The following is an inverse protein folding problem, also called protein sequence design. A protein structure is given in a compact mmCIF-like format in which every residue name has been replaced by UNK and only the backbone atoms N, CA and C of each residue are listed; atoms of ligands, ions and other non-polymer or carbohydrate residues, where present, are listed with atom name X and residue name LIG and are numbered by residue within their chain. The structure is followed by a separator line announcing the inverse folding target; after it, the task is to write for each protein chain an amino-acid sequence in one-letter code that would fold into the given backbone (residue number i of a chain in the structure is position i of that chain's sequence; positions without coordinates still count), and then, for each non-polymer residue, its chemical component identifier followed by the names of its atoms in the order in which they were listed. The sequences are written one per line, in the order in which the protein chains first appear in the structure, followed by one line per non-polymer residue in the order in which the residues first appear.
data_IF_730471307727
#
_entry.id   IF_730471307727
#
_cell.length_a   1.000
_cell.length_b   1.000
_cell.length_c   1.000
_cell.angle_alpha   90.00
_cell.angle_beta   90.00
_cell.angle_gamma   90.00
#
_symmetry.space_group_name_H-M   'P 1'
#
loop_
_entity.id
_entity.type
_entity.pdbx_description
1 polymer ?
#
# COMPACT_ATOMS: atom_id res chain seq x y z
N UNK A 1 -28.07 -11.70 -49.68
CA UNK A 1 -28.89 -11.15 -48.71
C UNK A 1 -30.25 -11.97 -48.51
N UNK A 2 -30.17 -13.00 -47.43
CA UNK A 2 -30.81 -13.79 -47.24
C UNK A 2 -32.52 -13.20 -46.74
N UNK A 3 -33.13 -13.98 -47.32
CA UNK A 3 -34.98 -13.47 -46.94
C UNK A 3 -35.01 -14.00 -45.90
N UNK A 4 -35.81 -13.64 -44.85
CA UNK A 4 -36.20 -13.28 -43.50
C UNK A 4 -37.13 -14.35 -43.47
N UNK A 5 -37.74 -14.57 -44.71
CA UNK A 5 -38.74 -16.36 -44.92
C UNK A 5 -37.89 -17.45 -44.78
N UNK A 6 -36.39 -17.70 -44.83
CA UNK A 6 -35.99 -18.92 -44.50
C UNK A 6 -35.74 -19.31 -43.18
N UNK A 7 -35.92 -18.28 -42.42
CA UNK A 7 -35.74 -18.93 -40.64
C UNK A 7 -37.04 -19.18 -39.97
N UNK A 8 -38.19 -18.74 -40.55
CA UNK A 8 -39.53 -19.61 -40.22
C UNK A 8 -40.05 -20.59 -40.54
N UNK A 9 -40.07 -21.53 -40.98
CA UNK A 9 -40.63 -22.19 -41.95
C UNK A 9 -39.74 -23.84 -41.05
N UNK A 10 -39.03 -24.13 -40.38
CA UNK A 10 -38.40 -25.00 -39.98
C UNK A 10 -38.22 -25.18 -38.15
N UNK A 11 -38.98 -24.36 -37.42
CA UNK A 11 -39.36 -24.48 -36.34
C UNK A 11 -41.15 -24.43 -36.24
N UNK A 12 -41.31 -25.86 -35.11
CA UNK A 12 -42.85 -25.99 -34.81
C UNK A 12 -43.34 -24.60 -34.09
N UNK A 13 -44.08 -23.70 -34.82
CA UNK A 13 -44.72 -22.73 -34.73
C UNK A 13 -45.69 -22.93 -33.53
N UNK A 14 -45.93 -22.58 -32.12
CA UNK A 14 -47.17 -22.39 -31.61
C UNK A 14 -48.09 -21.31 -32.03
N UNK A 15 -47.83 -20.39 -32.92
CA UNK A 15 -48.51 -19.23 -33.11
C UNK A 15 -48.83 -19.70 -34.90
N UNK A 16 -48.69 -20.69 -35.66
CA UNK A 16 -48.49 -20.62 -36.86
C UNK A 16 -50.14 -19.72 -37.17
N UNK A 17 -51.34 -20.12 -36.40
CA UNK A 17 -52.98 -19.94 -36.57
C UNK A 17 -52.87 -18.22 -36.63
N UNK A 18 -51.92 -17.17 -35.92
CA UNK A 18 -51.92 -16.05 -35.19
C UNK A 18 -51.05 -15.38 -36.87
N UNK A 19 -50.46 -16.08 -37.59
CA UNK A 19 -49.48 -15.44 -38.33
C UNK A 19 -49.98 -15.35 -39.68
N UNK A 20 -51.70 -15.95 -40.06
CA UNK A 20 -52.21 -16.49 -41.05
C UNK A 20 -52.11 -14.52 -42.02
N UNK A 21 -52.52 -13.93 -41.50
CA UNK A 21 -52.98 -12.95 -42.57
C UNK A 21 -51.56 -12.07 -42.56
N UNK A 22 -50.25 -11.75 -41.99
CA UNK A 22 -48.91 -11.93 -42.62
C UNK A 22 -48.51 -12.87 -43.24
N UNK A 23 -49.00 -13.80 -43.67
CA UNK A 23 -48.54 -14.89 -44.46
C UNK A 23 -49.45 -14.69 -45.87
N UNK A 24 -50.76 -14.11 -45.63
CA UNK A 24 -51.62 -13.75 -46.81
C UNK A 24 -50.86 -12.32 -47.53
N UNK A 25 -50.54 -11.50 -46.34
CA UNK A 25 -49.75 -10.31 -47.19
C UNK A 25 -48.83 -10.99 -47.63
N UNK A 26 -47.82 -11.61 -47.37
CA UNK A 26 -46.27 -12.23 -48.42
C UNK A 26 -46.90 -12.46 -50.13
N UNK A 27 -47.96 -13.11 -49.35
CA UNK A 27 -48.87 -14.25 -50.89
C UNK A 27 -49.10 -12.75 -51.53
N UNK A 28 -49.88 -11.67 -51.23
CA UNK A 28 -50.29 -10.34 -51.96
C UNK A 28 -49.11 -9.81 -52.22
N UNK A 29 -47.73 -9.14 -51.47
CA UNK A 29 -46.63 -8.70 -51.98
C UNK A 29 -46.26 -9.16 -53.00
N UNK A 30 -46.29 -10.42 -54.35
CA UNK A 30 -46.02 -10.79 -54.88
C UNK A 30 -46.81 -10.54 -56.00
N UNK A 31 -47.99 -10.80 -56.38
CA UNK A 31 -48.73 -9.73 -57.21
C UNK A 31 -48.84 -8.45 -57.54
N UNK A 32 -48.69 -7.76 -56.14
CA UNK A 32 -47.99 -6.02 -56.09
C UNK A 32 -47.16 -6.00 -56.78
N UNK A 33 -45.67 -6.41 -56.77
CA UNK A 33 -44.95 -6.22 -56.93
C UNK A 33 -45.21 -6.48 -58.93
N UNK A 34 -45.40 -7.68 -58.78
CA UNK A 34 -45.83 -7.62 -60.78
C UNK A 34 -46.70 -6.80 -60.99
N UNK A 35 -47.53 -6.26 -60.31
CA UNK A 35 -48.88 -5.38 -61.13
C UNK A 35 -48.08 -4.09 -61.13
N UNK A 36 -47.27 -3.59 -60.14
CA UNK A 36 -47.15 -2.65 -59.82
C UNK A 36 -45.59 -2.32 -59.44
N UNK A 37 -44.71 -3.07 -60.22
CA UNK A 37 -43.60 -3.33 -59.39
C UNK A 37 -42.38 -2.20 -61.11
N UNK A 38 -43.41 -1.57 -62.15
CA UNK A 38 -42.90 -0.49 -63.14
C UNK A 38 -43.04 0.78 -62.60
N UNK A 39 -42.28 1.74 -63.02
CA UNK A 39 -42.53 3.13 -62.81
C UNK A 39 -43.78 3.53 -63.86
N UNK A 40 -44.47 4.21 -63.68
CA UNK A 40 -45.59 4.57 -64.77
C UNK A 40 -44.72 5.98 -65.16
N UNK A 41 -44.41 6.49 -66.24
CA UNK A 41 -44.72 7.88 -66.75
C UNK A 41 -45.36 8.87 -66.26
N UNK A 42 -44.90 9.36 -65.23
CA UNK A 42 -45.62 10.63 -64.40
C UNK A 42 -45.99 12.22 -65.15
N UNK A 43 -45.16 12.62 -66.26
CA UNK A 43 -45.70 13.80 -66.83
C UNK A 43 -46.79 13.35 -67.96
N UNK A 44 -46.97 11.89 -68.18
CA UNK A 44 -48.72 11.62 -69.29
C UNK A 44 -49.76 11.78 -68.14
N UNK A 45 -50.77 12.33 -68.31
CA UNK A 45 -52.25 11.89 -67.83
C UNK A 45 -52.45 10.53 -67.56
N UNK A 46 -52.06 9.62 -68.01
CA UNK A 46 -52.13 7.82 -68.07
C UNK A 46 -51.45 7.18 -66.95
N UNK A 47 -49.98 8.05 -67.18
CA UNK A 47 -49.20 7.01 -66.09
C UNK A 47 -49.55 8.06 -64.51
N UNK A 48 -49.84 9.21 -64.71
CA UNK A 48 -50.16 9.86 -63.33
C UNK A 48 -50.94 9.02 -62.71
N UNK A 49 -52.32 8.94 -63.22
CA UNK A 49 -53.48 8.31 -62.89
C UNK A 49 -53.02 6.22 -62.35
N UNK A 50 -52.38 6.14 -63.00
CA UNK A 50 -51.90 4.71 -62.87
C UNK A 50 -51.16 4.51 -61.60
N UNK A 51 -49.83 5.52 -61.81
CA UNK A 51 -48.93 5.46 -60.38
C UNK A 51 -49.62 6.12 -59.28
N UNK A 52 -51.18 6.90 -58.86
CA UNK A 52 -51.96 7.29 -58.02
C UNK A 52 -52.60 5.86 -57.41
N UNK A 53 -53.18 5.24 -58.63
CA UNK A 53 -53.72 4.01 -57.79
C UNK A 53 -52.32 2.76 -57.10
N UNK A 54 -51.06 2.85 -58.36
CA UNK A 54 -50.45 1.84 -57.39
C UNK A 54 -49.76 2.42 -55.86
N UNK A 55 -49.84 3.87 -55.87
CA UNK A 55 -49.21 4.32 -54.41
C UNK A 55 -50.48 4.04 -53.89
N UNK A 56 -52.09 3.98 -53.61
CA UNK A 56 -53.09 3.70 -52.90
C UNK A 56 -53.23 2.32 -52.26
N UNK A 57 -52.71 1.80 -53.48
CA UNK A 57 -52.62 -0.35 -53.53
C UNK A 57 -51.47 -0.48 -52.64
N UNK A 58 -50.39 0.12 -52.68
CA UNK A 58 -49.19 -0.17 -52.08
C UNK A 58 -49.16 0.16 -50.02
N UNK A 59 -49.86 1.72 -50.30
CA UNK A 59 -50.13 1.92 -49.02
C UNK A 59 -50.97 1.28 -48.25
N UNK A 60 -51.98 1.32 -48.59
CA UNK A 60 -53.40 0.22 -48.21
C UNK A 60 -52.55 -1.37 -47.57
N UNK A 61 -51.85 -1.85 -49.20
CA UNK A 61 -51.05 -2.69 -47.95
C UNK A 61 -49.95 -2.80 -46.82
N UNK A 62 -49.62 -1.66 -46.83
CA UNK A 62 -48.13 -1.59 -45.90
C UNK A 62 -48.82 -1.46 -44.86
N UNK A 63 -50.09 -0.32 -44.81
CA UNK A 63 -51.03 -0.14 -43.56
C UNK A 63 -51.58 -1.27 -42.84
N UNK A 64 -52.50 -2.09 -43.54
CA UNK A 64 -52.42 -3.18 -43.40
C UNK A 64 -51.82 -4.46 -43.04
N UNK A 65 -50.83 -4.41 -43.42
CA UNK A 65 -49.92 -5.20 -42.67
C UNK A 65 -48.99 -5.45 -41.23
N UNK A 66 -49.41 -3.63 -41.08
CA UNK A 66 -48.85 -3.09 -40.19
C UNK A 66 -49.88 -2.96 -38.53
N UNK A 67 -51.34 -2.97 -38.85
CA UNK A 67 -52.22 -3.41 -38.14
C UNK A 67 -52.55 -4.97 -38.18
N UNK A 68 -51.54 -5.69 -38.84
CA UNK A 68 -51.53 -6.93 -38.54
C UNK A 68 -50.55 -7.60 -37.44
N UNK A 69 -49.70 -7.28 -37.42
CA UNK A 69 -48.51 -7.09 -36.83
C UNK A 69 -48.90 -6.48 -35.40
N UNK A 70 -49.65 -5.37 -35.06
CA UNK A 70 -49.91 -4.77 -33.93
C UNK A 70 -51.19 -5.55 -33.28
N UNK A 71 -51.96 -6.10 -34.17
CA UNK A 71 -53.14 -7.20 -33.50
C UNK A 71 -52.29 -8.40 -33.07
N UNK A 72 -51.38 -8.78 -33.30
CA UNK A 72 -51.00 -10.03 -33.36
C UNK A 72 -50.28 -10.09 -31.79
N UNK A 73 -49.23 -8.88 -31.93
CA UNK A 73 -47.96 -8.28 -31.07
C UNK A 73 -48.74 -7.73 -29.42
N UNK A 74 -49.83 -6.86 -29.59
CA UNK A 74 -50.32 -6.39 -28.37
C UNK A 74 -50.66 -7.38 -27.60
N UNK A 75 -51.94 -8.35 -27.75
CA UNK A 75 -51.84 -9.22 -26.36
C UNK A 75 -50.46 -9.98 -25.76
N UNK A 76 -50.20 -10.16 -26.35
CA UNK A 76 -48.61 -10.56 -25.53
C UNK A 76 -47.83 -9.37 -24.90
N UNK A 77 -47.76 -8.35 -25.49
CA UNK A 77 -47.20 -7.31 -24.97
C UNK A 77 -48.10 -6.55 -23.80
N UNK A 78 -48.74 -7.23 -23.57
CA UNK A 78 -50.21 -7.04 -22.12
C UNK A 78 -50.22 -7.91 -21.46
N UNK A 79 -49.70 -8.96 -22.14
CA UNK A 79 -49.92 -10.42 -20.93
C UNK A 79 -48.50 -10.22 -20.27
N UNK A 80 -47.19 -10.22 -20.96
CA UNK A 80 -45.92 -9.81 -20.77
C UNK A 80 -45.60 -8.47 -19.42
N UNK A 81 -46.57 -7.43 -19.96
CA UNK A 81 -46.66 -6.72 -18.54
C UNK A 81 -47.11 -6.77 -17.38
N UNK A 82 -48.08 -8.06 -17.30
CA UNK A 82 -49.39 -8.54 -16.14
C UNK A 82 -48.51 -9.41 -15.41
N UNK A 83 -47.62 -10.26 -16.19
CA UNK A 83 -46.63 -11.19 -15.73
C UNK A 83 -45.62 -10.13 -14.97
N UNK A 84 -44.67 -9.59 -15.42
CA UNK A 84 -44.04 -8.81 -14.49
C UNK A 84 -44.64 -7.49 -13.94
N UNK A 85 -45.91 -7.20 -13.61
CA UNK A 85 -46.43 -6.65 -12.34
C UNK A 85 -46.31 -7.38 -11.16
N UNK A 86 -47.06 -9.00 -11.59
CA UNK A 86 -47.30 -9.76 -11.23
C UNK A 86 -46.13 -10.13 -10.24
N UNK A 87 -44.72 -10.30 -10.85
CA UNK A 87 -43.43 -10.93 -10.27
C UNK A 87 -43.14 -9.75 -9.31
N UNK A 88 -43.03 -8.69 -9.69
CA UNK A 88 -42.66 -7.47 -9.10
C UNK A 88 -43.68 -7.00 -7.45
N UNK A 89 -44.84 -7.57 -7.71
CA UNK A 89 -45.59 -7.70 -6.38
C UNK A 89 -45.11 -9.01 -5.53
N UNK A 90 -44.72 -9.84 -5.86
CA UNK A 90 -44.33 -11.17 -5.20
C UNK A 90 -43.01 -11.16 -4.45
N UNK A 91 -42.29 -10.40 -5.83
CA UNK A 91 -40.65 -10.08 -4.67
C UNK A 91 -40.74 -8.95 -4.10
N UNK A 92 -41.53 -7.95 -3.95
CA UNK A 92 -41.60 -7.19 -2.41
C UNK A 92 -42.37 -7.50 -1.20
N UNK A 93 -42.88 -8.53 -1.73
CA UNK A 93 -43.75 -9.16 -0.73
C UNK A 93 -42.65 -10.41 0.28
N UNK A 94 -41.79 -10.98 -0.63
CA UNK A 94 -40.61 -11.89 -0.37
C UNK A 94 -39.67 -10.74 0.46
N UNK A 95 -39.55 -9.84 -0.26
CA UNK A 95 -37.93 -8.53 0.49
C UNK A 95 -38.54 -8.51 1.53
N UNK A 96 -40.23 -7.86 1.94
CA UNK A 96 -40.49 -7.29 3.56
C UNK A 96 -40.54 -8.74 3.90
N UNK A 97 -40.64 -9.97 3.84
CA UNK A 97 -40.05 -11.13 4.70
C UNK A 97 -38.97 -10.87 4.93
N UNK A 98 -38.71 -11.00 3.85
CA UNK A 98 -36.54 -11.32 4.17
C UNK A 98 -35.72 -10.04 5.19
N UNK A 99 -36.77 -8.64 5.24
CA UNK A 99 -35.70 -8.01 5.65
C UNK A 99 -35.62 -7.95 6.98
N UNK A 100 -37.13 -8.41 8.12
CA UNK A 100 -36.47 -8.21 9.63
C UNK A 100 -35.37 -9.92 9.80
N UNK A 101 -35.27 -10.93 8.84
CA UNK A 101 -34.76 -11.75 9.15
C UNK A 101 -33.16 -11.27 8.72
N UNK A 102 -32.63 -10.87 7.79
CA UNK A 102 -31.53 -9.93 7.19
C UNK A 102 -31.17 -8.90 8.46
N UNK A 103 -31.92 -8.18 9.23
CA UNK A 103 -31.91 -7.45 10.08
C UNK A 103 -31.40 -7.77 11.60
N UNK A 104 -32.17 -8.89 11.88
CA UNK A 104 -31.87 -9.82 13.17
C UNK A 104 -30.61 -10.77 12.94
N UNK A 105 -30.11 -11.25 11.43
CA UNK A 105 -28.40 -11.67 11.47
C UNK A 105 -27.96 -10.41 11.44
N UNK A 106 -27.72 -9.41 11.37
CA UNK A 106 -27.16 -8.52 11.06
C UNK A 106 -26.81 -7.93 12.57
N UNK A 107 -27.41 -7.72 13.25
CA UNK A 107 -27.63 -7.83 15.07
C UNK A 107 -26.54 -8.49 15.40
N UNK A 108 -26.78 -9.89 15.22
CA UNK A 108 -26.19 -10.90 16.32
C UNK A 108 -24.74 -11.09 15.18
N UNK A 109 -24.45 -10.97 13.85
CA UNK A 109 -23.43 -10.91 13.48
C UNK A 109 -22.13 -10.19 13.63
N UNK A 110 -22.70 -8.69 14.00
CA UNK A 110 -22.25 -7.68 14.66
C UNK A 110 -21.98 -7.41 15.67
N UNK A 111 -22.52 -7.99 17.06
CA UNK A 111 -22.56 -8.50 18.18
C UNK A 111 -21.53 -9.52 18.87
N UNK A 112 -21.78 -10.55 18.01
CA UNK A 112 -20.70 -11.37 17.86
C UNK A 112 -19.03 -11.18 16.87
N UNK A 113 -18.69 -9.96 16.31
CA UNK A 113 -18.05 -9.42 15.68
C UNK A 113 -17.32 -8.45 16.71
N UNK A 114 -17.75 -7.55 17.58
CA UNK A 114 -17.88 -6.52 18.35
C UNK A 114 -17.34 -7.38 19.79
N UNK A 115 -17.53 -8.30 20.08
CA UNK A 115 -17.12 -9.53 20.99
C UNK A 115 -15.81 -10.18 20.93
N UNK A 116 -15.86 -10.64 19.21
CA UNK A 116 -14.42 -11.08 19.15
C UNK A 116 -13.51 -9.54 19.08
N UNK A 117 -13.77 -8.76 18.87
CA UNK A 117 -12.54 -7.80 18.61
C UNK A 117 -12.04 -6.81 19.76
N UNK A 118 -13.20 -7.21 20.91
CA UNK A 118 -12.74 -7.04 22.58
C UNK A 118 -12.16 -7.75 22.76
N UNK A 119 -12.33 -9.05 23.08
CA UNK A 119 -10.94 -9.83 23.38
C UNK A 119 -10.05 -9.77 22.20
N UNK A 120 -10.05 -9.70 21.09
CA UNK A 120 -8.66 -9.75 20.67
C UNK A 120 -7.89 -8.27 21.18
N UNK A 121 -8.14 -7.04 21.34
CA UNK A 121 -8.11 -5.90 22.26
C UNK A 121 -7.70 -6.55 23.56
N UNK A 122 -7.94 -6.96 24.44
CA UNK A 122 -7.87 -7.46 25.60
C UNK A 122 -6.62 -8.44 25.57
N UNK A 123 -6.63 -9.33 24.67
CA UNK A 123 -5.21 -9.98 24.30
C UNK A 123 -4.02 -9.82 24.08
N UNK A 124 -4.45 -8.35 23.02
CA UNK A 124 -2.99 -7.38 22.75
C UNK A 124 -2.71 -6.92 23.99
N UNK A 125 -3.69 -6.48 24.79
CA UNK A 125 -3.12 -5.35 25.47
C UNK A 125 -2.34 -5.90 26.76
N UNK A 126 -2.99 -7.36 27.24
CA UNK A 126 -2.27 -8.82 28.23
C UNK A 126 -1.15 -8.75 27.27
N UNK A 127 -0.85 -8.98 25.81
CA UNK A 127 0.62 -9.05 25.34
C UNK A 127 1.63 -7.91 25.60
N UNK A 128 1.04 -6.71 25.29
CA UNK A 128 2.14 -5.31 25.32
C UNK A 128 2.55 -5.71 26.78
N UNK A 129 1.44 -5.49 27.63
CA UNK A 129 1.82 -5.81 29.61
C UNK A 129 2.97 -6.92 29.72
N UNK A 130 2.25 -8.14 29.53
CA UNK A 130 3.05 -9.42 29.74
C UNK A 130 4.80 -9.82 28.87
N UNK A 131 4.72 -9.21 27.51
CA UNK A 131 5.78 -9.52 27.19
C UNK A 131 6.57 -8.22 26.48
N UNK A 132 6.06 -7.14 26.01
CA UNK A 132 6.65 -6.34 25.47
C UNK A 132 7.43 -5.58 26.40
N UNK A 133 6.50 -5.37 27.89
CA UNK A 133 7.22 -4.33 29.06
C UNK A 133 8.53 -4.72 29.43
N UNK A 134 8.96 -6.41 29.33
CA UNK A 134 9.80 -6.64 28.85
C UNK A 134 11.23 -5.99 28.80
N UNK A 135 10.84 -5.05 27.60
CA UNK A 135 11.98 -4.02 26.70
C UNK A 135 12.19 -3.14 27.58
N UNK A 136 11.17 -2.31 28.29
CA UNK A 136 10.94 -0.75 29.20
C UNK A 136 12.00 -1.91 30.40
N UNK A 137 11.35 -2.69 31.28
CA UNK A 137 12.47 -3.29 32.28
C UNK A 137 13.85 -3.78 32.17
N UNK A 138 13.96 -3.64 31.01
CA UNK A 138 15.68 -4.17 30.40
C UNK A 138 16.82 -2.95 30.66
N UNK A 139 15.39 -1.47 30.02
CA UNK A 139 16.51 -0.13 30.20
C UNK A 139 17.52 -0.28 31.68
N UNK A 140 18.70 0.47 31.29
CA UNK A 140 20.05 0.42 32.55
C UNK A 140 20.15 -0.85 33.26
N UNK A 141 19.44 -2.07 33.04
CA UNK A 141 20.25 -3.45 33.90
C UNK A 141 21.81 -3.64 33.28
N UNK A 142 22.53 -3.98 34.04
CA UNK A 142 23.99 -4.90 33.44
C UNK A 142 23.86 -6.30 32.85
N UNK A 143 24.92 -6.81 32.28
CA UNK A 143 24.76 -7.97 31.65
C UNK A 143 23.51 -9.25 32.62
N UNK A 144 24.13 -9.50 33.58
CA UNK A 144 23.47 -10.23 34.45
C UNK A 144 22.20 -10.00 34.74
N UNK A 145 21.71 -9.09 34.75
CA UNK A 145 19.98 -8.84 34.94
C UNK A 145 19.25 -8.86 33.62
N UNK A 146 20.10 -8.60 32.72
CA UNK A 146 19.60 -8.64 31.19
C UNK A 146 19.56 -10.33 31.02
N UNK A 147 20.63 -11.08 31.57
CA UNK A 147 20.25 -12.61 31.13
C UNK A 147 19.62 -12.99 31.73
N UNK A 148 18.68 -12.49 33.04
CA UNK A 148 17.79 -12.99 33.39
C UNK A 148 16.33 -12.75 33.05
N UNK A 149 16.27 -11.67 32.52
CA UNK A 149 15.20 -10.94 31.78
C UNK A 149 14.85 -11.54 30.77
N UNK A 150 16.01 -12.32 30.09
CA UNK A 150 16.08 -13.17 29.06
C UNK A 150 15.26 -14.64 29.08
N UNK A 151 15.82 -15.31 30.27
CA UNK A 151 14.84 -16.73 30.71
C UNK A 151 13.64 -16.28 31.12
N UNK A 152 13.27 -15.08 31.99
CA UNK A 152 11.74 -14.85 32.46
C UNK A 152 10.87 -14.49 30.93
N UNK A 153 11.68 -13.63 29.98
CA UNK A 153 10.89 -13.39 28.66
C UNK A 153 10.73 -15.30 28.16
N UNK A 154 11.72 -16.47 28.19
CA UNK A 154 11.35 -17.57 27.24
C UNK A 154 10.09 -18.22 28.32
N UNK A 155 10.68 -18.04 29.07
CA UNK A 155 9.45 -19.00 30.23
C UNK A 155 8.05 -18.44 29.62
N UNK A 156 7.54 -17.51 29.28
CA UNK A 156 6.30 -16.98 28.81
C UNK A 156 5.63 -17.85 27.87
N UNK A 157 4.56 -18.53 28.19
CA UNK A 157 3.53 -19.45 27.28
C UNK A 157 2.63 -18.78 26.75
N UNK A 158 2.28 -18.67 25.49
CA UNK A 158 2.07 -18.03 24.14
C UNK A 158 0.86 -18.52 23.64
N UNK A 159 0.50 -19.84 24.29
CA UNK A 159 -0.46 -20.97 23.70
C UNK A 159 -1.85 -20.43 24.55
N UNK A 160 -1.50 -19.63 25.92
CA UNK A 160 -2.83 -18.77 26.36
C UNK A 160 -3.55 -17.53 25.70
N UNK A 161 -3.06 -17.20 24.71
CA UNK A 161 -3.21 -15.96 23.84
C UNK A 161 -4.27 -16.27 22.75
N UNK A 162 -4.47 -17.46 22.14
CA UNK A 162 -5.85 -18.00 21.88
C UNK A 162 -5.85 -17.48 20.39
N UNK A 163 -6.77 -16.49 19.86
CA UNK A 163 -7.05 -16.30 19.09
C UNK A 163 -5.67 -14.59 18.23
N UNK A 164 -4.45 -14.25 18.52
CA UNK A 164 -3.57 -14.06 18.66
C UNK A 164 -2.36 -15.20 19.08
N UNK A 165 -2.18 -16.18 19.17
CA UNK A 165 -1.31 -16.84 19.71
C UNK A 165 -0.09 -16.72 18.45
N UNK A 166 -0.52 -16.91 17.23
CA UNK A 166 0.83 -16.37 15.96
C UNK A 166 1.50 -15.01 16.29
N UNK A 167 0.51 -13.70 16.89
CA UNK A 167 0.93 -12.24 16.58
C UNK A 167 2.04 -12.72 18.19
N UNK A 168 1.40 -13.12 19.42
CA UNK A 168 1.99 -13.56 20.86
C UNK A 168 3.52 -14.57 20.45
N UNK A 169 3.69 -15.26 19.76
CA UNK A 169 4.79 -15.85 19.27
C UNK A 169 6.06 -15.44 18.43
N UNK A 170 5.82 -14.56 17.22
CA UNK A 170 6.27 -13.63 17.05
C UNK A 170 7.17 -11.69 18.03
N UNK A 171 5.94 -11.94 18.53
CA UNK A 171 6.41 -10.52 19.69
C UNK A 171 6.86 -11.23 20.83
N UNK A 172 6.61 -12.26 21.52
CA UNK A 172 8.05 -12.76 22.05
C UNK A 172 9.33 -12.90 21.51
N UNK A 173 9.40 -13.89 19.85
CA UNK A 173 10.12 -13.46 19.11
C UNK A 173 10.88 -12.29 19.25
N UNK A 174 10.40 -11.31 18.85
CA UNK A 174 11.03 -9.94 18.28
C UNK A 174 11.99 -9.73 19.97
N UNK A 175 11.34 -9.62 21.13
CA UNK A 175 11.14 -9.18 22.19
C UNK A 175 12.41 -10.15 22.91
N UNK A 176 12.76 -10.91 22.53
CA UNK A 176 13.86 -11.94 23.24
C UNK A 176 15.25 -11.47 21.97
N UNK A 177 14.84 -11.21 20.44
CA UNK A 177 15.85 -10.74 19.93
C UNK A 177 16.65 -9.47 20.34
N UNK A 178 15.37 -8.84 20.80
CA UNK A 178 16.45 -7.59 21.23
C UNK A 178 17.02 -7.58 22.54
N UNK A 179 16.51 -8.39 23.60
CA UNK A 179 16.75 -8.30 25.09
C UNK A 179 18.56 -8.59 24.67
N UNK A 180 18.55 -10.01 23.71
CA UNK A 180 19.87 -10.85 23.18
C UNK A 180 21.04 -9.84 22.53
N UNK A 181 20.04 -8.90 22.55
CA UNK A 181 21.06 -7.49 21.29
C UNK A 181 21.44 -7.05 22.67
N UNK A 182 20.82 -6.18 23.53
CA UNK A 182 21.14 -5.42 24.24
C UNK A 182 21.87 -6.32 25.63
N UNK A 183 22.02 -7.38 25.71
CA UNK A 183 22.55 -8.68 26.55
C UNK A 183 24.39 -8.47 25.84
N UNK A 184 24.67 -8.66 24.88
CA UNK A 184 25.72 -8.65 24.19
C UNK A 184 26.35 -7.16 24.27
N UNK A 185 25.59 -6.51 24.21
CA UNK A 185 25.71 -4.81 24.37
C UNK A 185 26.09 -4.41 25.58
N UNK A 186 25.58 -4.40 26.57
CA UNK A 186 25.69 -4.71 27.90
C UNK A 186 27.39 -5.30 28.12
N UNK A 187 27.46 -6.39 27.88
CA UNK A 187 28.73 -7.65 28.28
C UNK A 187 30.27 -6.92 27.47
N UNK A 188 30.00 -6.68 26.08
CA UNK A 188 31.42 -5.52 25.47
C UNK A 188 31.64 -3.94 26.78
N UNK A 189 30.52 -3.69 26.72
CA UNK A 189 30.89 -2.49 27.93
C UNK A 189 31.09 -2.67 29.21
N UNK A 190 31.08 -3.78 29.83
CA UNK A 190 31.69 -4.07 30.92
C UNK A 190 32.58 -4.23 30.50
N UNK A 191 33.09 -6.03 29.73
CA UNK A 191 34.33 -5.78 29.29
C UNK A 191 35.32 -4.48 29.21
N UNK A 192 34.79 -3.52 28.19
CA UNK A 192 35.89 -2.38 28.09
C UNK A 192 36.15 -1.31 29.21
N UNK A 193 35.04 -1.39 30.30
CA UNK A 193 34.62 -0.73 31.65
C UNK A 193 35.90 -1.15 32.35
N UNK A 194 36.23 -2.87 32.33
CA UNK A 194 37.09 -3.37 32.99
C UNK A 194 38.64 -3.50 32.56
N UNK A 195 38.67 -3.37 31.28
CA UNK A 195 39.95 -3.26 30.80
C UNK A 195 40.45 -1.56 30.98
N UNK A 196 39.36 -1.03 30.87
CA UNK A 196 40.10 0.99 31.22
C UNK A 196 40.25 0.66 33.03
N UNK A 197 39.82 0.30 33.43
CA UNK A 197 40.32 -0.07 35.03
C UNK A 197 41.55 0.05 34.87
N UNK A 198 41.75 -1.47 34.26
CA UNK A 198 43.17 -2.44 34.68
C UNK A 198 44.34 -1.11 34.51
N UNK A 199 44.15 -0.84 33.01
CA UNK A 199 44.91 0.29 32.25
C UNK A 199 45.19 1.50 33.23
N UNK A 200 44.26 2.04 33.73
CA UNK A 200 44.14 3.36 34.61
C UNK A 200 45.21 2.85 36.24
N UNK A 201 45.00 1.61 36.64
CA UNK A 201 45.47 0.93 37.91
C UNK A 201 47.33 0.74 37.70
N UNK A 202 47.49 0.15 36.13
CA UNK A 202 48.78 0.41 35.43
C UNK A 202 49.20 1.64 35.30
N UNK A 203 48.55 2.40 34.63
CA UNK A 203 49.10 3.64 34.71
C UNK A 203 49.74 4.05 35.84
N UNK A 204 48.55 3.99 37.03
CA UNK A 204 48.55 5.00 38.22
C UNK A 204 49.93 4.16 38.57
N UNK A 205 49.97 3.11 39.16
CA UNK A 205 51.65 2.13 39.42
C UNK A 205 52.94 2.24 38.67
N UNK A 206 52.65 2.90 37.42
CA UNK A 206 54.23 2.84 36.86
C UNK A 206 54.61 4.34 37.42
N UNK A 207 53.41 5.13 37.44
CA UNK A 207 53.59 6.83 37.72
C UNK A 207 54.08 6.83 39.07
N UNK A 208 53.68 5.56 40.42
CA UNK A 208 54.30 5.53 41.07
C UNK A 208 55.63 5.57 41.58
N UNK A 209 56.04 4.16 40.69
CA UNK A 209 57.24 4.13 40.82
C UNK A 209 58.43 5.14 40.49
N UNK A 210 57.81 5.84 38.72
CA UNK A 210 58.62 7.16 38.15
C UNK A 210 58.70 8.44 39.29
N UNK A 211 57.66 8.21 40.12
CA UNK A 211 57.83 9.37 41.09
C UNK A 211 59.02 9.16 42.24
N UNK A 212 58.90 7.82 42.11
CA UNK A 212 60.11 7.11 43.10
C UNK A 212 61.24 7.04 42.96
N UNK A 213 61.32 6.97 41.44
CA UNK A 213 62.65 7.16 41.09
C UNK A 213 63.73 8.45 40.55
N UNK A 214 62.90 9.64 40.95
CA UNK A 214 63.51 10.62 40.96
C UNK A 214 64.00 10.91 41.91
N UNK A 215 65.28 11.70 42.31
CA UNK A 215 66.05 12.15 43.45
C UNK A 215 65.53 13.51 43.11
N UNK A 216 65.75 13.46 44.91
CA UNK A 216 65.25 15.10 45.20
C UNK A 216 66.54 16.09 44.83
N UNK A 217 66.77 16.83 43.70
CA UNK A 217 67.21 17.32 43.05
C UNK A 217 67.35 18.47 44.13
N UNK A 218 68.50 18.97 44.92
CA UNK A 218 68.13 20.02 45.73
C UNK A 218 67.90 21.68 45.04
N UNK A 219 66.98 22.74 45.23
CA UNK A 219 66.94 24.05 45.06
C UNK A 219 68.24 24.85 45.56
N UNK A 220 69.17 25.12 44.51
CA UNK A 220 69.46 26.19 44.73
C UNK A 220 69.78 27.88 43.79
N UNK A 221 69.79 29.01 44.18
CA UNK A 221 69.40 30.26 43.65
C UNK A 221 69.84 31.40 42.96
N UNK A 222 69.21 32.15 42.16
CA UNK A 222 69.69 33.00 41.95
C UNK A 222 70.98 33.63 41.37
N UNK A 223 71.56 33.75 40.01
CA UNK A 223 72.13 34.88 39.17
C UNK A 223 72.79 35.77 40.01
N UNK A 224 73.73 36.62 39.04
CA UNK A 224 73.56 37.06 37.63
C UNK A 224 74.80 37.39 36.85
N UNK A 225 75.30 37.73 36.57
CA UNK A 225 75.80 38.96 35.20
C UNK A 225 76.77 38.35 33.78
N UNK A 226 76.30 38.87 33.07
CA UNK A 226 76.81 39.72 31.93
C UNK A 226 78.29 39.51 30.93
N UNK A 227 78.47 40.52 29.53
CA UNK A 227 77.91 39.89 28.35
C UNK A 227 79.11 39.88 27.11
N UNK A 228 78.44 39.70 26.13
CA UNK A 228 79.13 39.37 24.68
C UNK A 228 79.67 38.63 23.88
N UNK A 229 79.31 38.22 22.50
CA UNK A 229 79.52 38.90 21.71
C UNK A 229 79.25 38.36 19.79
N UNK A 230 78.64 38.32 19.25
CA UNK A 230 77.40 37.95 18.37
C UNK A 230 78.32 36.64 17.29
N UNK A 231 77.45 35.85 16.81
CA UNK A 231 77.56 35.35 15.33
C UNK A 231 76.79 34.64 14.76
N UNK A 232 76.37 34.78 13.65
CA UNK A 232 75.59 34.44 12.12
C UNK A 232 74.89 33.12 12.29
N UNK A 233 73.74 33.43 11.70
CA UNK A 233 72.52 32.73 11.24
C UNK A 233 72.54 31.60 10.63
N UNK A 234 72.64 30.43 11.34
CA UNK A 234 72.67 29.11 10.29
C UNK A 234 71.07 28.74 10.36
N UNK A 235 70.70 28.48 9.10
CA UNK A 235 70.17 27.76 8.23
C UNK A 235 68.57 27.65 8.93
N UNK A 236 67.64 28.47 8.77
CA UNK A 236 66.23 27.86 8.55
C UNK A 236 66.03 27.33 7.27
N UNK A 237 66.27 25.94 7.36
CA UNK A 237 65.83 25.30 5.91
C UNK A 237 66.44 23.85 6.57
N UNK A 238 64.96 23.41 6.95
CA UNK A 238 65.06 21.98 7.58
C UNK A 238 63.19 21.58 7.68
N UNK A 239 62.70 22.52 7.37
CA UNK A 239 60.95 21.98 7.30
C UNK A 239 60.47 21.55 6.47
N UNK A 240 60.96 20.78 5.78
CA UNK A 240 60.69 19.70 4.30
C UNK A 240 60.32 18.56 4.50
N UNK A 241 60.04 18.63 6.09
CA UNK A 241 59.37 16.88 7.19
C UNK A 241 57.76 17.27 7.64
N UNK A 242 57.53 18.41 7.23
CA UNK A 242 55.88 18.58 7.31
C UNK A 242 55.03 18.59 6.66
N UNK A 243 55.37 18.13 5.29
CA UNK A 243 54.34 18.08 4.38
C UNK A 243 53.94 16.96 3.50
N UNK A 244 53.97 15.93 4.97
CA UNK A 244 53.78 14.81 4.59
C UNK A 244 52.71 13.58 5.72
N UNK A 245 52.36 14.57 6.84
CA UNK A 245 50.95 14.10 7.81
C UNK A 245 50.46 15.54 7.82
N UNK A 246 49.49 16.19 7.13
CA UNK A 246 48.14 16.77 6.73
C UNK A 246 47.15 16.46 5.56
N UNK A 247 47.92 14.96 5.09
CA UNK A 247 46.98 14.66 4.01
C UNK A 247 46.12 13.68 3.87
N UNK A 248 46.09 12.97 4.98
CA UNK A 248 44.90 12.24 5.61
C UNK A 248 44.16 12.63 6.14
N UNK A 249 43.97 13.68 6.60
CA UNK A 249 42.31 13.97 7.10
C UNK A 249 41.45 13.78 5.99
N UNK A 250 40.68 12.78 5.66
CA UNK A 250 39.08 12.80 4.67
C UNK A 250 38.68 13.91 5.08
N UNK A 251 38.83 15.36 4.67
CA UNK A 251 37.55 16.12 5.05
C UNK A 251 36.27 15.96 5.09
N UNK A 252 35.94 15.86 6.57
CA UNK A 252 34.49 15.23 7.06
C UNK A 252 33.44 15.63 6.04
N UNK A 253 33.06 15.12 5.08
CA UNK A 253 31.98 15.09 4.10
C UNK A 253 30.92 15.14 5.67
N UNK A 254 30.26 15.61 5.92
CA UNK A 254 29.55 15.06 7.28
C UNK A 254 28.26 14.61 6.75
N UNK A 255 28.07 14.80 5.59
CA UNK A 255 27.15 14.03 4.86
C UNK A 255 26.52 12.95 4.21
N UNK A 256 28.23 12.55 3.38
CA UNK A 256 28.45 11.80 2.40
C UNK A 256 27.97 11.16 1.91
N UNK A 257 27.19 9.68 2.99
CA UNK A 257 26.28 8.82 2.29
C UNK A 257 25.12 9.06 2.09
N UNK A 258 24.32 9.73 2.95
CA UNK A 258 23.27 10.33 3.14
C UNK A 258 22.85 11.53 2.06
N UNK A 259 24.13 12.16 1.26
CA UNK A 259 23.83 13.33 0.27
C UNK A 259 23.70 12.33 -0.84
N UNK A 260 24.81 11.13 -0.93
CA UNK A 260 24.18 10.50 -2.32
C UNK A 260 22.91 9.58 -2.28
N UNK A 261 22.61 9.35 -1.34
CA UNK A 261 21.24 8.63 -1.27
C UNK A 261 20.08 9.78 -1.31
N UNK A 262 20.32 10.66 -1.12
CA UNK A 262 18.88 11.41 -1.23
C UNK A 262 19.22 12.19 -2.48
N UNK A 263 19.99 12.48 -3.47
CA UNK A 263 20.12 12.61 -4.51
C UNK A 263 19.57 11.73 -5.52
N UNK A 264 19.92 10.01 -5.27
CA UNK A 264 19.68 9.20 -6.09
C UNK A 264 18.24 8.25 -6.14
N UNK A 265 17.92 8.50 -4.37
CA UNK A 265 16.50 8.26 -4.28
C UNK A 265 15.45 8.91 -4.14
N UNK A 266 15.65 10.35 -4.39
CA UNK A 266 15.26 11.34 -3.95
C UNK A 266 14.92 11.96 -5.09
N UNK A 267 16.11 11.94 -5.94
CA UNK A 267 16.22 13.02 -7.41
C UNK A 267 16.68 14.44 -7.07
N UNK A 268 16.89 14.75 -5.97
CA UNK A 268 16.84 16.31 -4.96
C UNK A 268 18.23 16.42 -6.12
N UNK A 269 18.64 18.40 -5.75
CA UNK A 269 19.89 18.54 -6.51
C UNK A 269 20.48 18.46 -4.77
N UNK A 270 21.91 18.59 -5.46
CA UNK A 270 23.11 18.94 -4.29
C UNK A 270 22.57 19.46 -3.20
N UNK A 271 22.60 21.11 -3.36
CA UNK A 271 21.94 22.38 -2.58
C UNK A 271 20.64 22.09 -1.87
N UNK A 272 19.88 20.99 -2.48
CA UNK A 272 18.81 20.59 -1.63
C UNK A 272 18.83 19.46 -0.90
N UNK A 273 19.82 18.73 -0.78
CA UNK A 273 20.33 17.49 -0.12
C UNK A 273 21.15 17.83 0.79
N UNK A 274 21.84 19.24 0.84
CA UNK A 274 22.40 19.43 2.17
C UNK A 274 21.77 20.40 2.83
N UNK A 275 20.34 21.26 2.44
CA UNK A 275 19.34 22.19 3.53
C UNK A 275 19.09 20.91 4.08
N UNK A 276 18.48 19.80 3.76
CA UNK A 276 17.70 18.93 4.38
C UNK A 276 18.59 18.29 5.62
N UNK A 277 19.53 18.08 5.28
CA UNK A 277 20.79 17.10 6.05
C UNK A 277 21.29 18.23 7.20
N UNK A 278 21.11 19.14 6.70
CA UNK A 278 21.43 20.31 7.87
C UNK A 278 20.51 21.00 8.41
N UNK A 279 18.86 20.77 7.96
CA UNK A 279 17.81 21.26 8.91
C UNK A 279 17.42 19.62 10.16
N UNK A 280 17.90 18.37 9.48
CA UNK A 280 18.17 17.26 10.18
C UNK A 280 19.07 17.30 11.25
N UNK A 281 19.95 18.05 11.42
CA UNK A 281 21.30 18.28 12.27
C UNK A 281 20.86 19.17 13.10
N UNK A 282 20.23 20.17 12.67
CA UNK A 282 19.85 20.87 13.69
C UNK A 282 18.39 20.89 14.37
N UNK A 283 18.02 19.21 14.67
CA UNK A 283 16.87 18.83 14.65
C UNK A 283 15.27 19.31 14.24
N UNK A 284 15.20 20.39 12.78
CA UNK A 284 14.10 21.22 12.88
C UNK A 284 13.47 20.45 12.15
N UNK A 285 13.73 19.36 11.56
CA UNK A 285 12.94 18.00 10.65
C UNK A 285 13.45 17.20 11.48
N UNK A 286 12.32 16.20 11.90
CA UNK A 286 12.65 14.48 12.47
C UNK A 286 12.51 13.66 11.36
N UNK A 287 12.04 13.43 10.39
CA UNK A 287 11.65 12.64 9.10
C UNK A 287 11.10 12.94 8.02
N UNK A 288 11.51 12.47 6.78
CA UNK A 288 11.14 12.63 5.67
C UNK A 288 10.73 11.75 4.86
N UNK A 289 9.60 11.44 4.42
CA UNK A 289 8.77 11.14 3.65
C UNK A 289 9.19 10.74 1.81
N UNK A 290 9.95 10.10 1.38
CA UNK A 290 10.15 9.84 0.33
C UNK A 290 8.76 8.87 -0.62
N UNK A 291 8.27 9.37 -0.87
CA UNK A 291 6.94 8.58 -1.99
C UNK A 291 7.49 7.86 -3.23
N UNK A 292 7.67 6.62 -2.98
CA UNK A 292 8.42 6.48 -4.31
C UNK A 292 7.52 6.24 -5.57
#
# INVERSE_FOLDING_TARGET
MGNAAEQLQNAPQPYAAELVELDNAEQKLAELREKYGTVPDYSTKEGYKAGKQAIQALTKMRTGTDKARLAITKPHRDFIEMVNQRAKGLVGEVEQLEAPHREAKREVDEAEQRAKEARIAQLRERLENEVTSYLDTAEGLDSTGLAGLIDEAEAIDTEGYFDITKDAEDEKARVLATLRERHAAALERERLAAEREEIERERAELERLRAAQTPAEPAQPTEPSNPAEPSEPADLDDWAGLGSALQDVPAADPFGEALEDLQAVAGLDASQAVDVLSAIQRSDIRHVSLQQ
#
